data_IF_149395038676
#
_entry.id   IF_149395038676
#
_cell.length_a   1.000
_cell.length_b   1.000
_cell.length_c   1.000
_cell.angle_alpha   90.00
_cell.angle_beta   90.00
_cell.angle_gamma   90.00
#
_symmetry.space_group_name_H-M   'P 1'
#
loop_
_entity.id
_entity.type
_entity.pdbx_description
1 polymer ?
#
# COMPACT_ATOMS: atom_id res chain seq x y z
N UNK A 1 40.50 -5.75 -10.15
CA UNK A 1 39.37 -6.69 -10.10
C UNK A 1 37.84 -6.12 -9.18
N UNK A 2 37.33 -4.84 -9.54
CA UNK A 2 36.12 -3.74 -9.08
C UNK A 2 35.23 -3.18 -10.34
N UNK A 3 35.29 -4.03 -11.26
CA UNK A 3 34.66 -3.18 -12.47
C UNK A 3 33.62 -4.20 -13.28
N UNK A 4 32.46 -4.86 -12.20
CA UNK A 4 31.86 -5.67 -12.49
C UNK A 4 30.48 -5.29 -11.51
N UNK A 5 30.68 -4.79 -10.47
CA UNK A 5 29.71 -3.88 -9.70
C UNK A 5 28.57 -2.84 -10.54
N UNK A 6 27.60 -3.40 -11.33
CA UNK A 6 26.26 -2.71 -11.30
C UNK A 6 26.02 -1.32 -10.42
N UNK A 7 26.75 -0.03 -10.65
CA UNK A 7 26.09 0.79 -9.75
C UNK A 7 25.18 1.48 -10.28
N UNK A 8 24.30 1.05 -8.60
CA UNK A 8 22.94 1.64 -8.63
C UNK A 8 22.25 2.69 -8.73
N UNK A 9 21.38 2.65 -9.56
CA UNK A 9 21.12 4.02 -10.58
C UNK A 9 20.49 5.10 -9.72
N UNK A 10 21.06 5.98 -9.32
CA UNK A 10 20.31 7.25 -8.42
C UNK A 10 19.41 7.82 -9.36
N UNK A 11 18.33 6.49 -9.46
CA UNK A 11 16.75 7.60 -10.00
C UNK A 11 15.69 6.89 -8.56
N UNK A 12 15.64 7.56 -7.34
CA UNK A 12 15.00 7.87 -6.55
C UNK A 12 14.17 9.19 -6.80
N UNK A 13 13.30 9.54 -7.51
CA UNK A 13 13.17 10.74 -7.24
C UNK A 13 11.70 10.22 -6.42
N UNK A 14 12.17 9.84 -5.16
CA UNK A 14 11.33 9.92 -3.72
C UNK A 14 11.01 11.23 -3.55
N UNK A 15 9.13 11.39 -4.24
CA UNK A 15 8.53 12.67 -3.87
C UNK A 15 8.97 13.04 -2.70
N UNK A 16 9.28 14.16 -1.93
CA UNK A 16 9.70 14.50 -1.21
C UNK A 16 8.08 14.68 -0.03
N UNK A 17 8.58 13.55 1.39
CA UNK A 17 7.65 13.23 1.49
C UNK A 17 7.03 15.12 2.17
N UNK A 18 5.63 15.20 1.97
CA UNK A 18 5.17 16.37 2.24
C UNK A 18 4.78 16.97 3.49
N UNK A 19 5.30 16.10 4.30
CA UNK A 19 5.50 16.62 5.63
C UNK A 19 7.52 16.83 6.02
N UNK A 20 7.74 16.72 5.32
CA UNK A 20 9.78 16.97 5.65
C UNK A 20 9.92 17.95 4.90
N UNK A 21 10.29 19.20 6.30
CA UNK A 21 10.81 20.35 6.22
C UNK A 21 12.39 20.37 5.98
N UNK A 22 13.02 21.15 5.77
CA UNK A 22 14.45 21.68 5.36
C UNK A 22 14.97 21.90 6.92
N UNK A 23 14.61 22.31 7.76
CA UNK A 23 14.51 22.09 8.80
C UNK A 23 14.81 20.94 9.88
N UNK A 24 13.95 19.82 9.49
CA UNK A 24 14.56 18.73 9.79
C UNK A 24 15.55 18.10 8.88
N UNK A 25 15.22 17.66 7.84
CA UNK A 25 16.95 17.44 7.34
C UNK A 25 17.91 18.04 7.38
N UNK A 26 17.98 19.16 8.50
CA UNK A 26 18.80 20.37 8.71
C UNK A 26 19.04 19.20 9.86
N UNK A 27 18.26 19.24 10.80
CA UNK A 27 18.37 18.27 12.42
C UNK A 27 18.68 16.74 11.84
N UNK A 28 17.93 16.35 10.99
CA UNK A 28 18.24 15.01 11.16
C UNK A 28 20.07 14.75 10.64
N UNK A 29 20.46 15.63 9.90
CA UNK A 29 22.13 15.34 9.22
C UNK A 29 22.57 15.95 10.74
N UNK A 30 22.37 16.64 11.95
CA UNK A 30 23.25 17.21 12.63
C UNK A 30 22.98 15.97 14.09
N UNK A 31 21.59 15.48 13.94
CA UNK A 31 21.41 13.96 14.89
C UNK A 31 22.69 13.40 14.58
N UNK A 32 21.97 12.79 13.15
CA UNK A 32 23.44 11.94 12.83
C UNK A 32 24.68 11.80 12.96
N UNK A 33 24.80 13.17 12.92
CA UNK A 33 26.60 13.61 13.09
C UNK A 33 26.91 13.62 14.61
N UNK A 34 25.73 13.88 15.11
CA UNK A 34 26.38 13.71 16.88
C UNK A 34 26.19 12.10 17.40
N UNK A 35 25.16 11.36 16.88
CA UNK A 35 25.15 10.25 17.56
C UNK A 35 26.17 9.37 16.56
N UNK A 36 26.82 9.71 15.82
CA UNK A 36 28.19 8.56 15.07
C UNK A 36 29.24 8.57 15.87
N UNK A 37 29.27 10.57 16.65
CA UNK A 37 30.88 10.86 17.44
C UNK A 37 30.09 9.83 18.89
N UNK A 38 29.19 10.46 19.78
CA UNK A 38 28.79 9.75 20.66
C UNK A 38 28.89 8.45 20.29
N UNK A 39 28.19 7.18 19.63
CA UNK A 39 29.15 6.11 19.85
C UNK A 39 30.48 5.69 19.33
N UNK A 40 31.07 6.46 18.75
CA UNK A 40 32.51 6.01 18.46
C UNK A 40 33.39 6.32 19.29
N UNK A 41 32.92 7.53 20.36
CA UNK A 41 33.99 7.76 21.64
C UNK A 41 33.30 7.81 23.13
N UNK A 42 31.83 6.71 23.37
CA UNK A 42 31.63 6.61 24.47
C UNK A 42 32.38 5.44 25.54
N UNK A 43 33.34 4.72 24.59
CA UNK A 43 34.26 3.76 25.71
C UNK A 43 35.39 4.74 26.07
N UNK A 44 35.56 6.31 25.40
CA UNK A 44 36.82 7.04 25.54
C UNK A 44 36.87 7.49 26.82
N UNK A 45 38.21 7.37 27.77
CA UNK A 45 38.59 7.80 28.61
C UNK A 45 38.10 9.30 28.81
N UNK A 46 37.99 9.90 27.67
CA UNK A 46 37.77 11.69 27.45
C UNK A 46 36.57 11.59 26.28
N UNK A 47 35.42 11.06 26.78
CA UNK A 47 34.15 11.73 25.55
C UNK A 47 34.01 12.74 24.77
N UNK A 48 34.25 12.56 23.34
CA UNK A 48 34.13 13.97 23.07
C UNK A 48 32.60 14.67 22.81
N UNK A 49 32.16 13.46 23.49
CA UNK A 49 29.80 14.18 22.98
C UNK A 49 29.33 13.43 24.75
N UNK A 50 29.11 14.30 25.64
CA UNK A 50 28.53 14.12 27.21
C UNK A 50 26.95 12.94 26.47
N UNK A 51 26.65 11.90 27.77
CA UNK A 51 25.32 11.42 27.12
C UNK A 51 24.53 12.46 27.38
N UNK A 52 24.46 13.23 28.25
CA UNK A 52 23.17 14.49 28.28
C UNK A 52 22.86 15.34 27.44
N UNK A 53 24.07 15.62 26.30
CA UNK A 53 24.28 16.15 25.27
C UNK A 53 23.47 15.48 24.12
N UNK A 54 23.92 14.50 23.79
CA UNK A 54 23.30 13.73 23.02
C UNK A 54 22.20 12.81 22.82
N UNK A 55 21.54 12.85 24.47
CA UNK A 55 20.12 12.72 25.22
C UNK A 55 18.74 13.81 24.35
N UNK A 56 19.74 15.19 24.55
CA UNK A 56 18.81 16.64 24.27
C UNK A 56 18.69 16.47 22.74
N UNK A 57 19.44 16.49 21.99
CA UNK A 57 19.73 16.44 20.60
C UNK A 57 18.78 15.42 20.32
N UNK A 58 19.01 14.13 20.50
CA UNK A 58 17.90 13.24 20.22
C UNK A 58 16.10 13.59 20.70
N UNK A 59 16.37 13.81 21.49
CA UNK A 59 15.14 13.95 22.05
C UNK A 59 14.53 15.24 20.83
N UNK A 60 14.96 16.34 21.17
CA UNK A 60 14.97 17.71 19.83
C UNK A 60 14.40 17.18 18.91
N UNK A 61 15.06 16.09 18.04
CA UNK A 61 14.89 15.42 16.55
C UNK A 61 13.85 15.36 16.76
N UNK A 62 13.41 14.08 17.65
CA UNK A 62 12.34 13.44 18.02
C UNK A 62 11.11 14.16 18.23
N UNK A 63 11.20 15.62 18.88
CA UNK A 63 9.74 16.05 19.14
C UNK A 63 9.72 16.80 17.98
N UNK A 64 10.65 17.41 17.04
CA UNK A 64 10.13 18.19 16.19
C UNK A 64 9.80 17.26 14.83
N UNK A 65 9.78 16.18 14.90
CA UNK A 65 9.23 14.79 14.16
C UNK A 65 7.83 14.82 14.42
N UNK A 66 7.60 14.74 15.73
CA UNK A 66 6.13 14.71 15.95
C UNK A 66 5.51 15.50 15.44
N UNK A 67 5.81 17.04 15.79
CA UNK A 67 4.95 18.46 15.74
C UNK A 67 5.13 18.46 14.31
N UNK A 68 6.34 18.40 13.33
CA UNK A 68 5.71 18.83 11.97
C UNK A 68 5.15 17.39 11.36
N UNK A 69 4.86 16.05 11.97
CA UNK A 69 4.03 15.39 11.28
C UNK A 69 2.31 15.76 11.68
N UNK A 70 1.95 15.81 13.03
CA UNK A 70 0.90 16.49 13.84
C UNK A 70 0.64 17.81 12.84
N UNK A 71 1.42 19.02 12.70
CA UNK A 71 1.06 19.85 11.81
C UNK A 71 0.71 19.54 10.15
N UNK A 72 1.05 18.26 10.19
CA UNK A 72 0.80 18.05 8.48
C UNK A 72 -0.14 17.64 8.28
N UNK A 73 -0.64 16.85 9.55
CA UNK A 73 -2.41 16.18 9.61
C UNK A 73 -2.87 17.27 10.13
N UNK A 74 -2.81 18.01 10.79
CA UNK A 74 -3.79 19.03 10.67
C UNK A 74 -4.28 19.72 9.79
N UNK A 75 -3.57 19.87 8.88
CA UNK A 75 -3.15 21.07 8.02
C UNK A 75 -3.79 20.42 6.73
N UNK A 76 -3.74 19.45 6.60
CA UNK A 76 -4.39 18.17 5.62
C UNK A 76 -5.77 17.53 6.08
N UNK A 77 -6.42 17.78 7.48
CA UNK A 77 -7.87 17.88 7.41
C UNK A 77 -8.28 19.28 7.52
N UNK A 78 -7.97 20.26 7.90
CA UNK A 78 -8.12 21.46 7.63
C UNK A 78 -8.17 21.89 5.92
N UNK A 79 -7.50 20.99 4.56
CA UNK A 79 -8.00 21.58 3.44
C UNK A 79 -8.82 20.21 3.12
N UNK A 80 -9.42 19.24 4.40
CA UNK A 80 -10.56 18.54 3.69
C UNK A 80 -11.97 19.45 3.93
N UNK A 81 -12.13 20.31 4.62
CA UNK A 81 -13.35 21.17 5.31
C UNK A 81 -13.13 22.47 4.09
N UNK A 82 -12.42 22.55 3.23
CA UNK A 82 -11.93 24.00 2.62
C UNK A 82 -12.84 23.78 1.41
N UNK A 83 -12.85 22.64 0.69
CA UNK A 83 -12.61 23.01 -1.04
C UNK A 83 -13.35 21.12 -1.64
N UNK A 84 -14.64 20.65 -0.79
CA UNK A 84 -15.11 19.69 -1.09
C UNK A 84 -15.71 18.55 -0.24
N UNK A 85 -16.67 18.46 0.00
CA UNK A 85 -17.29 17.43 0.79
C UNK A 85 -16.77 16.17 0.98
N UNK A 86 -15.72 15.71 -0.34
CA UNK A 86 -15.00 14.47 -0.26
C UNK A 86 -13.90 14.48 -0.03
N UNK A 87 -13.16 16.41 -0.14
CA UNK A 87 -11.94 16.24 -0.14
C UNK A 87 -10.79 15.28 0.16
N UNK A 88 -9.75 15.34 0.58
CA UNK A 88 -8.63 14.40 0.20
C UNK A 88 -8.81 13.28 0.83
N UNK A 89 -10.13 12.96 2.02
CA UNK A 89 -10.12 11.91 2.62
C UNK A 89 -10.46 10.48 0.97
N UNK A 90 -11.53 11.42 0.64
CA UNK A 90 -11.71 10.50 -0.51
C UNK A 90 -10.62 9.87 -1.77
N UNK A 91 -9.65 11.10 -1.85
CA UNK A 91 -8.84 10.56 -2.81
C UNK A 91 -7.37 9.71 -1.94
N UNK A 92 -7.65 9.81 -1.11
CA UNK A 92 -6.72 8.36 0.06
C UNK A 92 -7.67 7.38 0.29
N UNK A 93 -8.35 7.28 0.36
CA UNK A 93 -9.58 5.91 -0.36
C UNK A 93 -9.50 5.13 -1.39
N UNK A 94 -9.86 6.38 -2.30
CA UNK A 94 -10.04 6.09 -3.90
C UNK A 94 -8.74 5.38 -3.75
N UNK A 95 -7.64 5.76 -3.89
CA UNK A 95 -6.28 5.19 -4.43
C UNK A 95 -6.64 3.43 -3.70
N UNK A 96 -6.91 3.39 -2.08
CA UNK A 96 -7.05 2.01 -1.15
C UNK A 96 -7.96 1.08 -1.89
N UNK A 97 -9.11 0.95 -2.12
CA UNK A 97 -9.66 0.34 -3.15
C UNK A 97 -9.95 0.47 -4.17
N UNK A 98 -8.97 -0.27 -4.18
CA UNK A 98 -8.08 -0.78 -5.55
C UNK A 98 -9.46 -0.93 -6.51
N UNK A 99 -8.62 -0.71 -7.84
CA UNK A 99 -9.80 -0.77 -9.07
C UNK A 99 -9.26 -2.35 -9.28
N UNK A 100 -10.83 -2.94 -8.16
CA UNK A 100 -11.34 -4.09 -8.48
C UNK A 100 -11.77 -3.63 -10.06
N UNK A 101 -11.35 -4.17 -10.97
CA UNK A 101 -12.46 -4.46 -12.31
C UNK A 101 -13.43 -5.12 -12.32
N UNK A 102 -14.21 -4.02 -12.50
CA UNK A 102 -16.04 -4.80 -12.06
C UNK A 102 -16.06 -4.90 -13.43
N UNK A 103 -15.38 -5.42 -14.55
CA UNK A 103 -15.26 -6.62 -15.34
C UNK A 103 -15.69 -7.85 -14.72
N UNK A 104 -16.75 -8.21 -15.12
CA UNK A 104 -16.59 -9.79 -15.03
C UNK A 104 -15.76 -10.52 -15.09
N UNK A 105 -15.00 -11.54 -14.55
CA UNK A 105 -14.00 -12.22 -14.58
C UNK A 105 -13.99 -13.53 -15.92
N UNK A 106 -15.00 -12.85 -16.76
CA UNK A 106 -15.44 -13.79 -18.27
C UNK A 106 -15.45 -12.64 -19.27
N UNK A 107 -14.77 -11.61 -18.72
CA UNK A 107 -14.86 -10.09 -20.46
C UNK A 107 -13.86 -10.58 -20.91
N UNK A 108 -12.37 -10.89 -19.65
CA UNK A 108 -11.53 -10.33 -20.65
C UNK A 108 -10.17 -11.50 -20.57
N UNK A 109 -10.98 -12.61 -20.70
CA UNK A 109 -10.32 -14.13 -20.67
C UNK A 109 -10.60 -14.56 -21.66
N UNK A 110 -9.74 -15.55 -22.54
CA UNK A 110 -9.89 -16.37 -24.03
C UNK A 110 -11.27 -17.34 -23.57
N UNK A 111 -11.88 -17.46 -25.07
CA UNK A 111 -12.99 -18.38 -24.90
C UNK A 111 -13.18 -19.71 -24.23
N UNK A 112 -12.13 -20.22 -24.36
CA UNK A 112 -11.79 -21.66 -23.70
C UNK A 112 -11.73 -21.71 -22.24
N UNK A 113 -11.25 -20.44 -21.41
CA UNK A 113 -10.91 -20.21 -20.17
C UNK A 113 -12.29 -19.88 -19.14
N UNK A 114 -13.62 -19.43 -20.13
CA UNK A 114 -14.65 -18.98 -19.90
C UNK A 114 -15.61 -19.83 -19.05
N UNK A 115 -15.85 -21.17 -19.58
CA UNK A 115 -16.52 -22.47 -18.61
C UNK A 115 -15.94 -22.89 -17.49
N UNK A 116 -14.61 -22.67 -17.12
CA UNK A 116 -13.96 -23.12 -15.95
C UNK A 116 -14.26 -21.78 -14.82
N UNK A 117 -14.31 -20.39 -15.28
CA UNK A 117 -14.39 -19.41 -14.17
C UNK A 117 -15.75 -19.42 -14.04
N UNK A 118 -16.54 -19.31 -14.86
CA UNK A 118 -18.18 -19.60 -14.85
C UNK A 118 -18.80 -20.90 -14.27
N UNK A 119 -17.80 -21.93 -13.75
CA UNK A 119 -18.20 -22.98 -13.48
C UNK A 119 -17.52 -23.10 -11.65
N UNK A 120 -16.82 -21.86 -11.21
CA UNK A 120 -16.68 -21.45 -10.28
C UNK A 120 -16.99 -20.34 -9.44
N UNK A 121 -17.54 -19.42 -10.42
CA UNK A 121 -18.55 -18.45 -10.03
C UNK A 121 -20.13 -18.93 -9.39
N UNK A 122 -20.39 -19.98 -10.26
CA UNK A 122 -21.89 -20.79 -10.17
C UNK A 122 -21.52 -21.59 -8.55
N UNK A 123 -20.31 -22.25 -8.75
CA UNK A 123 -20.06 -23.15 -7.36
C UNK A 123 -19.37 -21.97 -5.86
N UNK A 124 -19.09 -20.76 -6.07
CA UNK A 124 -19.25 -20.15 -5.15
C UNK A 124 -20.27 -19.40 -4.24
N UNK A 125 -21.54 -19.08 -5.40
CA UNK A 125 -22.61 -18.43 -5.46
C UNK A 125 -23.98 -19.31 -5.14
N UNK A 126 -24.11 -20.79 -5.28
CA UNK A 126 -24.43 -22.13 -5.08
C UNK A 126 -23.71 -23.06 -4.34
N UNK A 127 -23.24 -23.20 -2.97
CA UNK A 127 -22.13 -23.91 -2.74
C UNK A 127 -22.87 -25.29 -2.09
N UNK A 128 -24.56 -25.47 -2.19
CA UNK A 128 -25.29 -26.26 -1.76
C UNK A 128 -26.00 -26.98 -3.48
N UNK A 129 -25.67 -26.56 -4.58
CA UNK A 129 -26.58 -27.18 -5.57
C UNK A 129 -25.63 -28.95 -5.73
N UNK A 130 -26.51 -29.44 -4.47
CA UNK A 130 -26.45 -31.20 -4.69
C UNK A 130 -27.63 -31.57 -5.64
N UNK A 131 -27.00 -32.26 -7.05
CA UNK A 131 -27.96 -32.75 -7.85
C UNK A 131 -29.08 -33.68 -7.28
N UNK A 132 -29.09 -34.48 -6.61
CA UNK A 132 -29.66 -35.16 -5.74
C UNK A 132 -30.37 -34.62 -5.22
N UNK A 133 -30.38 -33.59 -4.24
CA UNK A 133 -31.79 -33.10 -3.65
C UNK A 133 -32.67 -32.02 -4.76
N UNK A 134 -32.25 -31.62 -5.44
CA UNK A 134 -32.86 -31.12 -6.44
C UNK A 134 -34.00 -31.54 -7.15
N UNK A 135 -35.41 -30.60 -7.27
CA UNK A 135 -36.56 -31.40 -7.90
C UNK A 135 -36.24 -31.91 -9.87
N UNK A 136 -37.09 -32.53 -9.93
CA UNK A 136 -37.56 -32.77 -11.27
C UNK A 136 -37.12 -31.77 -12.44
N UNK A 137 -37.49 -30.37 -11.99
CA UNK A 137 -37.64 -29.17 -12.88
C UNK A 137 -36.31 -28.64 -12.91
N UNK A 138 -35.70 -28.53 -11.73
CA UNK A 138 -34.46 -28.03 -11.11
C UNK A 138 -33.48 -28.52 -12.17
N UNK A 139 -33.41 -29.91 -12.52
CA UNK A 139 -32.41 -30.73 -12.75
C UNK A 139 -32.05 -30.23 -13.88
N UNK A 140 -33.52 -29.44 -15.05
CA UNK A 140 -33.40 -29.44 -16.55
C UNK A 140 -32.70 -28.01 -16.57
N UNK A 141 -32.24 -26.89 -15.22
CA UNK A 141 -31.64 -25.86 -15.83
C UNK A 141 -29.98 -25.81 -15.95
N UNK A 142 -29.53 -26.84 -14.88
CA UNK A 142 -27.80 -26.44 -15.21
C UNK A 142 -27.64 -27.15 -16.65
N UNK A 143 -28.46 -28.27 -16.98
CA UNK A 143 -28.28 -29.08 -18.11
C UNK A 143 -28.11 -28.46 -19.14
N UNK A 144 -29.38 -27.82 -19.47
CA UNK A 144 -29.37 -26.39 -20.53
C UNK A 144 -28.54 -25.48 -20.81
N UNK A 145 -28.17 -24.61 -19.22
CA UNK A 145 -27.11 -24.28 -19.44
C UNK A 145 -26.19 -24.59 -20.07
N UNK A 146 -25.58 -25.59 -19.74
CA UNK A 146 -24.03 -26.49 -20.13
C UNK A 146 -24.41 -26.86 -21.36
N UNK A 147 -25.34 -27.26 -22.09
CA UNK A 147 -25.62 -27.24 -23.92
C UNK A 147 -25.66 -26.37 -24.48
N UNK A 148 -26.41 -25.27 -23.72
CA UNK A 148 -26.07 -23.67 -24.56
C UNK A 148 -24.72 -23.10 -24.52
N UNK A 149 -23.84 -23.24 -23.06
CA UNK A 149 -22.84 -23.20 -23.23
C UNK A 149 -21.42 -23.58 -24.38
N UNK A 150 -21.98 -24.91 -24.44
CA UNK A 150 -21.15 -25.89 -25.14
C UNK A 150 -21.75 -25.51 -27.03
N UNK A 151 -22.66 -25.31 -27.15
CA UNK A 151 -23.16 -24.61 -28.83
C UNK A 151 -22.59 -23.46 -28.98
N UNK A 152 -22.17 -22.58 -27.96
CA UNK A 152 -21.86 -21.13 -28.54
C UNK A 152 -20.46 -21.46 -28.48
N UNK A 153 -19.73 -22.27 -28.27
CA UNK A 153 -18.11 -22.54 -28.91
C UNK A 153 -18.14 -22.97 -29.36
N UNK A 154 -18.29 -23.70 -29.99
CA UNK A 154 -18.29 -24.21 -31.62
C UNK A 154 -18.29 -23.17 -32.24
#
# INVERSE_FOLDING_TARGET
AYSSLKQKSRHSHSNPIHWWTKELEALKIHYNYIRNLYYRHRKSPFPRISKEYFIHIRNKYKNEIKKTRNASWKLFLEEVENNSPFGNTFKSIKNKISKSSYDLPILNVPHNQQPKIMNKILRSLFPDDDPYSDSRENHTIPKKLQALIQSATT
#
